data_IF_599006498375
#
_entry.id   IF_599006498375
#
_cell.length_a   1.000
_cell.length_b   1.000
_cell.length_c   1.000
_cell.angle_alpha   90.00
_cell.angle_beta   90.00
_cell.angle_gamma   90.00
#
_symmetry.space_group_name_H-M   'P 1'
#
loop_
_entity.id
_entity.type
_entity.pdbx_description
1 polymer ?
#
# COMPACT_ATOMS: atom_id res chain seq x y z
N UNK A 1 6.83 26.36 -38.05
CA UNK A 1 5.83 25.66 -38.22
C UNK A 1 5.88 23.63 -37.85
N UNK A 2 6.66 23.10 -38.50
CA UNK A 2 6.76 21.79 -38.48
C UNK A 2 6.69 21.81 -35.86
N UNK A 3 7.59 22.50 -35.72
CA UNK A 3 7.73 22.44 -34.00
C UNK A 3 6.37 22.90 -33.57
N UNK A 4 5.46 23.73 -34.41
CA UNK A 4 4.01 24.48 -33.91
C UNK A 4 3.24 23.41 -34.32
N UNK A 5 3.24 22.91 -35.47
CA UNK A 5 2.42 21.16 -35.56
C UNK A 5 2.70 20.19 -34.70
N UNK A 6 3.44 19.61 -33.91
CA UNK A 6 3.99 18.78 -33.65
C UNK A 6 3.32 19.27 -31.88
N UNK A 7 3.52 20.64 -31.48
CA UNK A 7 3.34 20.72 -30.11
C UNK A 7 1.68 21.01 -29.72
N UNK A 8 0.78 21.81 -30.90
CA UNK A 8 -0.90 21.72 -31.22
C UNK A 8 -1.50 20.36 -31.46
N UNK A 9 -1.00 19.81 -31.97
CA UNK A 9 -1.68 18.57 -32.80
C UNK A 9 -1.14 17.26 -32.22
N UNK A 10 0.02 16.59 -32.12
CA UNK A 10 0.76 15.74 -31.50
C UNK A 10 0.68 15.38 -30.12
N UNK A 11 1.22 16.26 -29.60
CA UNK A 11 1.18 16.53 -28.12
C UNK A 11 -0.19 16.36 -27.63
N UNK A 12 -1.40 17.41 -27.63
CA UNK A 12 -2.22 16.64 -27.51
C UNK A 12 -3.25 15.17 -26.98
N UNK A 13 -2.90 14.46 -28.55
CA UNK A 13 -3.17 13.29 -28.96
C UNK A 13 -2.75 12.12 -28.16
N UNK A 14 -1.26 12.22 -28.03
CA UNK A 14 -0.25 11.68 -26.97
C UNK A 14 -0.02 11.53 -25.96
N UNK A 15 -0.56 12.88 -24.94
CA UNK A 15 -1.18 12.49 -23.91
C UNK A 15 -2.59 12.57 -23.40
N UNK A 16 -3.60 12.32 -24.61
CA UNK A 16 -5.08 11.54 -24.26
C UNK A 16 -4.52 10.29 -24.31
N UNK A 17 -3.76 9.68 -25.56
CA UNK A 17 -3.84 8.46 -25.13
C UNK A 17 -2.56 7.45 -24.08
N UNK A 18 -2.20 8.30 -23.96
CA UNK A 18 -1.04 8.17 -22.63
C UNK A 18 -1.66 7.89 -21.20
N UNK A 19 -2.68 8.84 -20.93
CA UNK A 19 -4.09 8.57 -20.17
C UNK A 19 -4.61 7.18 -20.24
N UNK A 20 -5.39 7.31 -21.58
CA UNK A 20 -6.23 6.13 -21.78
C UNK A 20 -5.32 4.91 -21.53
N UNK A 21 -4.26 4.90 -22.12
CA UNK A 21 -3.80 3.43 -21.97
C UNK A 21 -3.03 3.43 -20.62
N UNK A 22 -2.76 4.72 -19.79
CA UNK A 22 -2.77 4.15 -18.05
C UNK A 22 -4.01 3.61 -17.55
N UNK A 23 -5.35 4.11 -17.34
CA UNK A 23 -6.06 3.84 -17.23
C UNK A 23 -6.36 2.53 -17.31
N UNK A 24 -6.56 1.84 -18.20
CA UNK A 24 -6.98 0.53 -19.08
C UNK A 24 -5.97 0.17 -18.41
N UNK A 25 -4.20 0.20 -18.00
CA UNK A 25 -3.47 -0.50 -17.40
C UNK A 25 -4.17 -0.87 -15.98
N UNK A 26 -4.03 0.29 -15.73
CA UNK A 26 -4.64 0.66 -14.04
C UNK A 26 -5.83 -0.84 -14.16
N UNK A 27 -6.73 -0.65 -14.37
CA UNK A 27 -8.11 -1.58 -14.80
C UNK A 27 -7.90 -3.24 -14.99
N UNK A 28 -6.69 -3.27 -16.08
CA UNK A 28 -6.53 -4.83 -16.39
C UNK A 28 -5.29 -5.38 -14.97
N UNK A 29 -4.76 -4.72 -13.97
CA UNK A 29 -4.38 -5.01 -12.48
C UNK A 29 -5.24 -5.35 -12.08
N UNK A 30 -6.44 -4.23 -11.54
CA UNK A 30 -7.62 -4.73 -10.65
C UNK A 30 -8.29 -5.64 -11.17
N UNK A 31 -8.65 -6.42 -12.50
CA UNK A 31 -9.43 -7.15 -12.56
C UNK A 31 -8.72 -8.44 -12.87
N UNK A 32 -7.33 -8.85 -12.84
CA UNK A 32 -6.29 -9.85 -12.50
C UNK A 32 -6.70 -9.65 -10.64
N UNK A 33 -6.11 -9.21 -10.00
CA UNK A 33 -6.46 -9.10 -8.88
C UNK A 33 -7.35 -9.70 -8.06
N UNK A 34 -8.36 -8.77 -8.54
CA UNK A 34 -9.63 -9.27 -8.04
C UNK A 34 -10.34 -10.62 -8.52
N UNK A 35 -9.86 -11.18 -9.77
CA UNK A 35 -9.86 -12.45 -10.11
C UNK A 35 -9.47 -13.81 -9.28
N UNK A 36 -7.84 -13.51 -9.28
CA UNK A 36 -7.05 -14.16 -8.14
C UNK A 36 -7.68 -14.44 -6.79
N UNK A 37 -7.75 -13.16 -6.53
CA UNK A 37 -8.34 -12.73 -4.93
C UNK A 37 -9.59 -13.91 -4.71
N UNK A 38 -10.84 -13.61 -5.98
CA UNK A 38 -12.04 -14.89 -6.00
C UNK A 38 -12.13 -15.52 -6.83
N UNK A 39 -11.07 -16.08 -6.69
CA UNK A 39 -11.34 -17.67 -8.04
C UNK A 39 -12.04 -18.50 -7.25
N UNK A 40 -11.88 -18.98 -6.13
CA UNK A 40 -12.50 -20.03 -5.61
C UNK A 40 -13.95 -19.90 -5.81
N UNK A 41 -14.59 -18.91 -5.66
CA UNK A 41 -16.16 -18.61 -5.63
C UNK A 41 -16.41 -18.18 -6.88
N UNK A 42 -15.67 -18.15 -8.12
CA UNK A 42 -15.48 -17.70 -9.86
C UNK A 42 -15.25 -19.42 -10.01
N UNK A 43 -14.89 -20.19 -9.32
CA UNK A 43 -14.79 -21.69 -10.04
C UNK A 43 -16.21 -22.31 -9.50
N UNK A 44 -16.32 -22.24 -8.42
CA UNK A 44 -18.24 -22.25 -7.65
C UNK A 44 -18.99 -21.77 -8.43
N UNK A 45 -19.08 -20.86 -8.56
CA UNK A 45 -20.50 -20.39 -9.16
C UNK A 45 -20.25 -20.66 -10.76
N UNK A 46 -19.29 -20.99 -11.51
CA UNK A 46 -18.83 -21.35 -12.69
C UNK A 46 -18.71 -20.05 -13.77
N UNK A 47 -18.52 -19.29 -13.56
CA UNK A 47 -18.61 -18.10 -13.88
C UNK A 47 -16.95 -17.50 -14.57
N UNK A 48 -16.21 -18.39 -15.22
CA UNK A 48 -14.86 -17.75 -15.72
C UNK A 48 -15.02 -16.60 -17.06
N UNK A 49 -15.87 -17.48 -17.51
CA UNK A 49 -15.86 -16.82 -18.73
C UNK A 49 -16.10 -15.66 -18.85
N UNK A 50 -17.29 -15.01 -17.97
CA UNK A 50 -17.57 -13.68 -17.43
C UNK A 50 -16.26 -12.50 -17.03
N UNK A 51 -15.20 -13.14 -16.23
CA UNK A 51 -14.15 -12.59 -15.92
C UNK A 51 -13.61 -12.37 -16.87
N UNK A 52 -13.13 -13.41 -18.18
CA UNK A 52 -12.26 -13.08 -18.98
C UNK A 52 -12.75 -12.40 -20.21
N UNK A 53 -14.20 -12.35 -20.15
CA UNK A 53 -14.64 -11.41 -21.29
C UNK A 53 -14.55 -10.19 -21.04
N UNK A 54 -14.69 -9.64 -19.60
CA UNK A 54 -14.47 -8.69 -18.78
C UNK A 54 -12.77 -7.73 -19.14
N UNK A 55 -12.29 -8.80 -19.02
CA UNK A 55 -10.57 -8.49 -18.92
C UNK A 55 -10.26 -7.92 -20.13
N UNK A 56 -10.40 -8.87 -21.27
CA UNK A 56 -10.45 -8.61 -22.46
C UNK A 56 -10.94 -7.82 -23.20
N UNK A 57 -12.08 -6.88 -22.56
CA UNK A 57 -12.47 -5.64 -22.95
C UNK A 57 -11.67 -4.36 -22.74
N UNK A 58 -11.16 -4.80 -21.62
CA UNK A 58 -10.50 -3.21 -21.22
C UNK A 58 -9.26 -3.97 -22.00
N UNK A 59 -8.65 -4.85 -21.97
CA UNK A 59 -7.44 -5.34 -22.71
C UNK A 59 -7.43 -4.59 -24.19
N UNK A 60 -8.75 -4.93 -24.85
CA UNK A 60 -9.14 -4.55 -26.16
C UNK A 60 -8.60 -2.70 -26.52
N UNK A 61 -9.02 -1.80 -25.46
CA UNK A 61 -9.01 -0.44 -24.88
C UNK A 61 -7.34 -0.16 -25.07
N UNK A 62 -6.48 -0.87 -24.09
CA UNK A 62 -5.05 -0.85 -23.97
C UNK A 62 -4.20 -1.15 -25.15
N UNK A 63 -4.81 -1.97 -25.99
CA UNK A 63 -4.10 -2.53 -27.57
C UNK A 63 -4.81 -1.41 -27.82
N UNK A 64 -5.66 -0.77 -28.52
CA UNK A 64 -6.46 0.59 -29.03
C UNK A 64 -5.31 1.86 -28.95
N UNK A 65 -5.18 2.24 -27.85
CA UNK A 65 -4.40 3.39 -26.89
C UNK A 65 -2.57 2.42 -27.85
N UNK A 66 -1.77 1.78 -27.75
CA UNK A 66 -0.41 1.19 -27.71
C UNK A 66 -0.47 1.45 -29.51
N UNK A 67 -1.81 1.11 -30.38
CA UNK A 67 -1.77 0.67 -31.59
C UNK A 67 -1.27 2.05 -32.01
N UNK A 68 -2.20 3.42 -31.22
CA UNK A 68 -2.49 5.07 -31.70
C UNK A 68 -0.98 5.20 -31.39
N UNK A 69 -0.39 4.72 -30.21
CA UNK A 69 0.98 5.62 -29.89
C UNK A 69 2.12 4.85 -30.77
N UNK A 70 2.15 3.79 -31.55
CA UNK A 70 2.82 2.96 -32.34
C UNK A 70 2.45 4.02 -33.82
N UNK A 71 1.74 4.26 -33.95
CA UNK A 71 1.27 4.95 -35.38
C UNK A 71 1.99 6.16 -34.97
N UNK A 72 1.69 7.01 -34.35
CA UNK A 72 2.08 8.29 -34.21
C UNK A 72 3.99 8.05 -34.04
N UNK A 73 4.10 6.92 -33.23
CA UNK A 73 5.69 7.41 -33.23
C UNK A 73 6.52 6.63 -34.21
N UNK A 74 5.73 5.88 -35.07
CA UNK A 74 6.71 5.33 -36.77
C UNK A 74 6.20 5.57 -38.18
N UNK A 75 4.92 6.42 -38.16
CA UNK A 75 4.62 7.33 -39.59
C UNK A 75 5.33 8.34 -39.97
N UNK A 76 5.85 9.65 -39.09
CA UNK A 76 6.73 10.50 -39.33
C UNK A 76 7.99 10.34 -39.87
N UNK A 77 8.28 9.29 -39.30
CA UNK A 77 9.81 8.49 -39.78
C UNK A 77 9.34 8.11 -41.51
N UNK A 78 8.45 7.30 -41.95
CA UNK A 78 8.20 6.89 -42.75
C UNK A 78 7.61 7.65 -43.88
N UNK A 79 7.06 9.27 -43.75
CA UNK A 79 6.83 10.25 -44.11
C UNK A 79 7.93 10.71 -44.81
N UNK A 80 8.92 11.35 -44.00
CA UNK A 80 10.31 12.51 -44.15
C UNK A 80 10.86 11.57 -45.28
N UNK A 81 11.24 10.03 -45.16
CA UNK A 81 11.86 9.53 -45.62
C UNK A 81 11.97 9.03 -47.34
N UNK A 82 10.21 9.16 -47.56
CA UNK A 82 9.30 9.18 -48.45
C UNK A 82 9.19 10.04 -49.43
N UNK A 83 9.17 11.41 -48.96
CA UNK A 83 9.41 12.98 -49.19
C UNK A 83 11.08 13.26 -49.89
N UNK A 84 11.67 12.45 -48.65
CA UNK A 84 12.98 12.74 -48.99
C UNK A 84 13.62 12.02 -50.52
N UNK A 85 12.87 10.75 -50.60
CA UNK A 85 13.31 10.75 -52.06
C UNK A 85 12.71 10.38 -53.09
N UNK A 86 11.01 10.49 -52.78
CA UNK A 86 10.17 11.43 -54.14
C UNK A 86 11.22 12.97 -54.46
N UNK A 87 11.38 13.62 -53.94
CA UNK A 87 12.41 15.35 -53.88
C UNK A 87 13.27 14.93 -54.56
N UNK A 88 14.44 13.87 -54.06
CA UNK A 88 15.18 13.73 -54.73
C UNK A 88 15.09 13.23 -56.26
N UNK A 89 14.12 12.11 -56.55
CA UNK A 89 13.75 11.50 -57.69
C UNK A 89 13.13 12.38 -58.58
N UNK A 90 12.47 13.45 -57.88
CA UNK A 90 12.06 14.26 -59.25
C UNK A 90 13.10 15.69 -59.33
N UNK A 91 13.56 16.09 -58.80
CA UNK A 91 14.28 16.64 -59.35
C UNK A 91 16.19 16.11 -60.16
N UNK A 92 15.57 14.94 -59.85
CA UNK A 92 17.07 14.60 -60.97
C UNK A 92 15.68 14.48 -62.59
N UNK A 93 14.57 13.87 -62.42
CA UNK A 93 13.69 14.03 -63.14
C UNK A 93 13.63 15.31 -64.30
N UNK A 94 13.26 16.87 -63.31
CA UNK A 94 14.22 17.78 -64.00
C UNK A 94 15.07 18.10 -64.31
N UNK A 95 15.99 17.79 -63.75
CA UNK A 95 17.44 17.78 -64.60
C UNK A 95 17.25 17.28 -66.08
N UNK A 96 17.02 16.22 -66.15
CA UNK A 96 17.02 15.15 -67.61
C UNK A 96 16.32 15.80 -68.51
N UNK A 97 14.93 16.03 -68.30
CA UNK A 97 13.66 17.23 -68.60
C UNK A 97 14.78 18.30 -69.36
N UNK A 98 15.28 19.17 -68.80
CA UNK A 98 16.16 20.53 -68.87
C UNK A 98 17.25 19.96 -69.62
N UNK A 99 17.64 19.31 -69.77
CA UNK A 99 18.62 18.76 -70.71
C UNK A 99 20.20 19.11 -69.94
N UNK A 100 19.98 19.03 -69.21
CA UNK A 100 20.60 19.99 -68.26
C UNK A 100 22.44 18.48 -68.22
N UNK A 101 23.75 18.59 -68.28
CA UNK A 101 25.16 17.54 -67.72
C UNK A 101 24.73 16.74 -66.42
N UNK A 102 24.28 15.57 -66.60
CA UNK A 102 23.97 15.11 -64.74
C UNK A 102 25.43 14.29 -64.27
N UNK A 103 26.21 14.29 -65.68
CA UNK A 103 27.60 14.04 -64.96
C UNK A 103 28.42 14.63 -63.96
N UNK A 104 28.11 15.63 -64.31
CA UNK A 104 29.28 16.55 -63.44
C UNK A 104 28.48 17.01 -61.99
N UNK A 105 27.02 16.31 -61.31
CA UNK A 105 26.17 16.49 -60.42
C UNK A 105 26.17 15.40 -59.58
N UNK A 106 27.44 14.10 -59.69
CA UNK A 106 27.00 13.07 -59.74
C UNK A 106 27.71 13.10 -57.62
N UNK A 107 28.80 14.03 -57.76
CA UNK A 107 29.52 14.14 -56.09
C UNK A 107 28.37 15.13 -55.35
N UNK A 108 27.47 16.04 -55.86
CA UNK A 108 26.35 16.46 -55.02
C UNK A 108 25.16 15.39 -54.98
N UNK A 109 25.07 14.66 -55.19
CA UNK A 109 23.95 13.91 -55.22
C UNK A 109 24.60 12.78 -54.28
N UNK A 110 25.92 12.31 -54.14
CA UNK A 110 26.85 11.93 -53.02
C UNK A 110 26.44 12.44 -51.72
N UNK A 111 26.86 13.52 -51.80
CA UNK A 111 26.87 14.29 -50.96
C UNK A 111 25.47 14.83 -49.77
N UNK A 112 24.76 14.78 -50.85
CA UNK A 112 22.96 14.98 -50.59
C UNK A 112 22.71 12.97 -49.72
N UNK A 113 22.88 12.13 -50.41
CA UNK A 113 22.88 10.98 -50.05
C UNK A 113 23.59 11.01 -48.46
N UNK A 114 25.14 10.86 -48.41
CA UNK A 114 25.46 10.90 -47.09
C UNK A 114 24.63 11.62 -46.17
N UNK A 115 24.41 12.66 -46.24
CA UNK A 115 23.61 14.02 -45.41
C UNK A 115 22.62 13.55 -44.89
N UNK A 116 21.71 13.16 -45.95
CA UNK A 116 20.03 12.15 -45.64
C UNK A 116 20.13 10.99 -44.53
N UNK A 117 21.40 10.14 -44.88
CA UNK A 117 21.53 8.95 -44.54
C UNK A 117 22.11 9.37 -42.82
N UNK A 118 22.65 10.50 -42.21
CA UNK A 118 23.18 11.19 -41.01
C UNK A 118 21.66 11.60 -40.36
N UNK A 119 21.13 12.58 -41.75
CA UNK A 119 20.06 13.49 -40.62
C UNK A 119 18.52 13.10 -40.40
N UNK A 120 18.72 11.09 -41.54
CA UNK A 120 17.19 11.24 -40.84
C UNK A 120 16.76 10.51 -39.49
N UNK A 121 17.94 9.63 -39.40
CA UNK A 121 17.73 9.23 -37.88
C UNK A 121 17.65 9.60 -36.92
N UNK A 122 18.26 11.15 -37.26
CA UNK A 122 18.38 11.81 -35.85
C UNK A 122 17.16 12.51 -36.03
N UNK A 123 16.60 13.24 -37.05
CA UNK A 123 15.47 13.33 -36.85
C UNK A 123 14.28 12.59 -36.20
N UNK A 124 14.66 11.32 -37.04
CA UNK A 124 13.25 9.78 -36.44
C UNK A 124 13.66 9.82 -34.89
N UNK A 125 14.54 10.06 -34.41
CA UNK A 125 15.57 10.05 -33.01
C UNK A 125 14.39 11.05 -32.03
N UNK A 126 14.70 12.30 -32.69
CA UNK A 126 14.06 13.12 -31.90
C UNK A 126 12.58 13.22 -31.75
N UNK A 127 12.08 13.02 -33.11
CA UNK A 127 10.61 13.08 -33.04
C UNK A 127 10.12 11.70 -32.24
N UNK A 128 10.45 10.45 -31.96
CA UNK A 128 10.44 9.43 -31.47
C UNK A 128 10.22 9.60 -29.80
N UNK A 129 11.21 10.19 -29.30
CA UNK A 129 11.76 11.06 -28.09
C UNK A 129 10.73 11.55 -27.46
N UNK A 130 10.21 12.64 -28.64
CA UNK A 130 9.14 13.98 -28.08
C UNK A 130 7.61 13.24 -28.25
N UNK A 131 7.28 12.63 -28.72
CA UNK A 131 6.32 11.59 -28.56
C UNK A 131 6.46 10.60 -27.99
N UNK A 132 7.58 9.99 -27.10
CA UNK A 132 7.63 8.83 -25.65
C UNK A 132 7.33 10.06 -24.59
N UNK A 133 7.60 11.24 -24.58
CA UNK A 133 7.73 12.12 -23.56
C UNK A 133 6.58 13.00 -23.51
N UNK A 134 5.66 13.04 -24.65
CA UNK A 134 4.06 13.15 -24.29
C UNK A 134 3.37 12.36 -24.16
N UNK A 135 3.09 10.78 -24.37
CA UNK A 135 2.63 10.14 -23.98
C UNK A 135 3.07 9.45 -22.45
N UNK A 136 4.58 9.62 -22.09
CA UNK A 136 4.31 9.21 -20.50
C UNK A 136 4.07 10.60 -19.63
N UNK A 137 3.92 11.44 -20.20
CA UNK A 137 3.39 12.91 -19.41
C UNK A 137 2.58 12.74 -18.47
N UNK A 138 1.49 12.05 -18.55
CA UNK A 138 0.26 11.94 -17.67
C UNK A 138 0.86 11.01 -16.77
N UNK A 139 1.27 9.91 -16.69
CA UNK A 139 2.29 9.12 -15.55
C UNK A 139 3.13 9.81 -14.93
N UNK A 140 3.60 10.26 -15.59
CA UNK A 140 5.08 11.34 -14.49
C UNK A 140 4.66 11.72 -13.78
N UNK A 141 3.33 13.14 -14.02
CA UNK A 141 2.57 13.73 -13.46
C UNK A 141 1.54 13.27 -12.08
N UNK A 142 1.10 12.30 -12.55
CA UNK A 142 0.19 11.47 -11.64
C UNK A 142 1.31 11.00 -10.40
N UNK A 143 2.68 10.54 -10.44
CA UNK A 143 3.46 10.51 -9.36
C UNK A 143 3.94 11.65 -9.19
N UNK A 144 4.15 12.33 -9.59
CA UNK A 144 4.89 13.37 -8.97
C UNK A 144 3.56 14.68 -8.27
N UNK A 145 2.38 14.90 -8.55
CA UNK A 145 1.37 14.82 -7.80
C UNK A 145 1.14 14.21 -6.32
N UNK A 146 1.16 12.61 -6.35
CA UNK A 146 1.13 11.78 -5.28
C UNK A 146 2.14 12.24 -4.45
N UNK A 147 2.85 12.52 -4.80
CA UNK A 147 4.41 12.52 -3.65
C UNK A 147 4.76 14.05 -3.21
N UNK A 148 4.03 15.15 -4.35
CA UNK A 148 3.62 16.37 -3.59
C UNK A 148 2.58 16.30 -2.59
N UNK A 149 1.87 15.69 -2.47
CA UNK A 149 0.41 15.65 -1.75
C UNK A 149 0.94 15.13 -0.50
N UNK A 150 1.51 13.96 -0.70
CA UNK A 150 2.00 13.12 0.62
C UNK A 150 3.10 13.87 1.15
N UNK A 151 3.93 14.72 0.34
CA UNK A 151 5.19 15.85 1.16
C UNK A 151 4.66 17.14 1.79
N UNK A 152 3.17 17.13 1.18
CA UNK A 152 2.76 18.55 2.16
C UNK A 152 1.32 17.91 3.43
N UNK A 153 1.41 16.62 2.90
CA UNK A 153 0.31 16.17 4.19
C UNK A 153 1.45 15.97 5.67
N UNK A 154 2.49 15.21 4.62
CA UNK A 154 3.81 14.85 5.95
C UNK A 154 4.67 16.21 6.38
N UNK A 155 4.00 17.26 7.13
CA UNK A 155 4.55 18.05 7.85
C UNK A 155 4.47 17.91 8.96
N UNK A 156 4.48 16.29 9.60
CA UNK A 156 5.17 15.66 10.70
C UNK A 156 6.57 15.35 10.37
N UNK A 157 7.83 15.60 11.26
CA UNK A 157 8.72 14.34 11.09
C UNK A 157 9.00 13.51 10.88
N UNK A 158 8.01 12.16 10.65
CA UNK A 158 8.56 10.91 9.92
C UNK A 158 9.42 10.32 9.37
N UNK A 159 10.44 10.61 9.91
CA UNK A 159 12.01 9.94 9.68
C UNK A 159 11.66 8.43 9.30
N UNK A 160 11.57 7.61 8.17
CA UNK A 160 10.98 6.87 7.75
C UNK A 160 12.38 5.62 8.30
N UNK A 161 13.88 6.59 8.62
CA UNK A 161 14.94 6.05 8.81
C UNK A 161 15.38 5.48 9.89
N UNK A 162 14.59 6.00 10.85
CA UNK A 162 14.86 5.52 12.56
C UNK A 162 14.16 4.92 13.30
N UNK A 163 14.33 3.43 13.77
CA UNK A 163 13.46 2.89 14.43
C UNK A 163 13.93 3.62 15.93
N UNK A 164 12.76 3.96 16.86
CA UNK A 164 13.09 4.38 18.31
C UNK A 164 13.77 3.70 18.93
N UNK A 165 15.45 3.62 19.41
CA UNK A 165 16.08 3.08 20.78
C UNK A 165 14.83 3.02 21.95
N UNK A 166 14.39 3.79 22.43
CA UNK A 166 14.18 4.28 23.43
C UNK A 166 12.38 4.39 23.26
N UNK A 167 11.91 4.37 24.38
CA UNK A 167 10.39 4.09 24.64
C UNK A 167 10.01 5.22 25.38
N UNK A 168 8.97 6.13 24.88
CA UNK A 168 8.49 7.02 25.12
C UNK A 168 7.94 6.46 27.05
N UNK A 169 8.29 7.29 27.98
CA UNK A 169 7.84 6.75 29.09
C UNK A 169 6.34 7.25 29.62
N UNK A 170 5.66 6.03 29.82
CA UNK A 170 4.27 6.06 30.27
C UNK A 170 3.39 5.72 31.03
N UNK A 171 3.27 6.11 32.38
CA UNK A 171 3.30 5.45 33.86
C UNK A 171 1.83 5.59 34.41
N UNK A 172 0.70 6.82 33.93
CA UNK A 172 -0.23 7.09 34.14
C UNK A 172 -1.22 6.95 33.40
N UNK A 173 -1.27 7.20 32.47
CA UNK A 173 -2.85 6.57 31.29
C UNK A 173 -2.47 7.43 30.05
N UNK A 174 -3.09 7.01 28.67
CA UNK A 174 -3.11 6.91 27.63
C UNK A 174 -4.94 8.27 27.34
N UNK A 175 -4.34 8.89 27.23
CA UNK A 175 -5.76 10.13 27.19
C UNK A 175 -6.29 10.69 25.92
N UNK A 176 -7.04 9.86 25.54
CA UNK A 176 -8.10 10.63 24.25
C UNK A 176 -8.40 12.40 24.43
N UNK A 177 -8.05 13.27 24.38
CA UNK A 177 -8.43 14.85 24.49
C UNK A 177 -9.58 15.32 23.88
N UNK A 178 -10.51 15.56 23.59
CA UNK A 178 -11.65 16.45 22.90
C UNK A 178 -11.59 16.07 21.65
N UNK A 179 -11.25 14.90 21.17
CA UNK A 179 -11.35 14.15 20.46
C UNK A 179 -12.37 14.27 18.90
N UNK A 180 -12.18 15.00 17.68
CA UNK A 180 -13.32 15.36 16.76
C UNK A 180 -12.88 14.26 15.82
N UNK A 181 -13.18 13.50 14.66
CA UNK A 181 -12.72 12.65 13.49
C UNK A 181 -13.69 12.42 13.01
N UNK A 182 -13.75 12.62 11.30
CA UNK A 182 -14.35 11.72 10.39
C UNK A 182 -13.91 11.14 9.18
N UNK A 183 -13.94 10.27 8.61
CA UNK A 183 -13.12 9.56 7.58
C UNK A 183 -12.94 10.73 6.41
N UNK A 184 -11.89 10.61 5.41
CA UNK A 184 -12.11 11.20 4.40
C UNK A 184 -13.11 10.88 3.41
N UNK A 185 -13.94 12.04 2.71
CA UNK A 185 -14.95 12.04 1.73
C UNK A 185 -15.86 11.63 2.56
N UNK A 186 -16.43 11.62 3.51
CA UNK A 186 -17.60 11.43 4.88
C UNK A 186 -17.75 12.64 5.50
N UNK A 187 -18.76 12.99 5.69
CA UNK A 187 -19.28 14.11 6.28
C UNK A 187 -20.02 13.68 7.88
N UNK A 188 -20.12 12.38 8.14
CA UNK A 188 -20.49 11.70 9.57
C UNK A 188 -19.06 11.62 9.65
N UNK A 189 -19.91 12.57 11.05
CA UNK A 189 -18.78 12.45 12.67
C UNK A 189 -18.97 11.39 13.35
N UNK A 190 -17.47 10.35 13.21
CA UNK A 190 -17.67 9.13 14.06
C UNK A 190 -17.20 9.51 15.47
N UNK A 191 -16.78 10.65 16.22
CA UNK A 191 -16.47 10.94 16.95
C UNK A 191 -16.57 12.75 17.36
N UNK A 192 -17.20 13.34 18.60
CA UNK A 192 -17.71 14.25 18.48
C UNK A 192 -17.44 15.00 19.74
N UNK A 193 -16.30 15.59 20.13
CA UNK A 193 -15.70 16.29 21.24
C UNK A 193 -15.79 14.88 22.19
N UNK A 194 -15.39 14.11 21.77
CA UNK A 194 -15.11 12.66 22.85
C UNK A 194 -14.12 12.64 22.93
N UNK A 195 -13.91 11.87 25.02
CA UNK A 195 -13.03 12.04 25.89
C UNK A 195 -12.81 10.85 26.14
N UNK A 196 -11.42 10.29 26.77
CA UNK A 196 -11.46 8.91 27.50
C UNK A 196 -10.00 8.88 27.65
N UNK A 197 -10.20 8.13 28.85
CA UNK A 197 -8.28 8.09 29.99
C UNK A 197 -8.87 6.53 29.82
N UNK A 198 -7.58 5.42 29.28
CA UNK A 198 -6.90 4.36 29.62
C UNK A 198 -5.70 4.38 30.81
N UNK A 199 -5.88 4.04 31.70
CA UNK A 199 -5.49 3.85 32.61
C UNK A 199 -4.21 3.04 32.30
N UNK A 200 -2.67 3.09 32.97
CA UNK A 200 -1.78 2.07 32.86
C UNK A 200 -1.73 1.02 33.39
N UNK A 201 -1.34 -0.32 33.08
CA UNK A 201 -1.75 -1.45 34.10
C UNK A 201 -2.50 -2.13 33.73
N UNK A 202 -3.96 -1.88 33.69
CA UNK A 202 -4.94 -2.48 33.57
C UNK A 202 -5.86 -2.70 32.18
N UNK A 203 -6.93 -3.32 32.52
CA UNK A 203 -7.46 -4.21 31.27
C UNK A 203 -8.52 -3.03 31.04
N UNK A 204 -8.85 -2.76 30.13
CA UNK A 204 -9.59 -2.14 29.38
C UNK A 204 -10.73 -2.68 28.17
N UNK A 205 -11.89 -2.31 28.42
CA UNK A 205 -12.70 -3.69 27.44
C UNK A 205 -13.55 -2.23 26.80
N UNK A 206 -13.28 -1.94 25.08
CA UNK A 206 -14.59 -1.45 24.35
C UNK A 206 -15.09 -2.04 24.13
N UNK A 207 -16.38 -1.59 24.09
CA UNK A 207 -17.97 -2.25 23.60
C UNK A 207 -18.65 -1.48 22.42
N UNK A 208 -19.39 -1.70 21.43
CA UNK A 208 -20.42 -0.73 21.08
C UNK A 208 -20.92 -1.71 19.72
N UNK A 209 -21.91 -1.17 19.18
CA UNK A 209 -22.46 -1.42 17.92
C UNK A 209 -21.21 -1.29 16.65
N UNK A 210 -21.67 -2.61 15.44
CA UNK A 210 -20.81 -2.36 14.57
C UNK A 210 -20.95 -1.42 13.93
N UNK A 211 -19.53 -0.61 13.42
CA UNK A 211 -19.62 0.79 12.92
C UNK A 211 -19.61 1.77 13.96
N UNK A 212 -19.54 1.47 15.28
CA UNK A 212 -20.26 2.51 16.12
C UNK A 212 -18.55 3.32 16.62
N UNK A 213 -17.08 3.11 15.48
CA UNK A 213 -16.03 3.49 15.84
C UNK A 213 -14.67 2.72 16.62
N UNK A 214 -15.28 1.41 17.07
CA UNK A 214 -14.16 0.99 17.77
C UNK A 214 -13.06 0.81 17.36
N UNK A 215 -13.07 0.41 16.23
CA UNK A 215 -11.55 0.46 15.62
C UNK A 215 -11.25 1.33 15.30
N UNK A 216 -11.57 2.41 15.06
CA UNK A 216 -11.16 3.78 14.79
C UNK A 216 -10.82 4.31 16.11
N UNK A 217 -11.04 4.16 17.24
CA UNK A 217 -10.19 4.13 18.62
C UNK A 217 -8.73 3.85 18.14
N UNK A 218 -8.79 2.28 18.26
CA UNK A 218 -7.45 1.93 17.83
C UNK A 218 -6.61 2.87 16.94
N UNK A 219 -6.80 2.94 15.67
CA UNK A 219 -6.21 3.55 15.14
C UNK A 219 -5.71 5.03 15.25
N UNK A 220 -6.44 5.58 16.11
CA UNK A 220 -6.28 6.89 17.17
C UNK A 220 -5.09 6.78 18.20
N UNK A 221 -5.41 6.27 18.89
CA UNK A 221 -4.45 5.50 19.93
C UNK A 221 -3.21 5.46 19.01
N UNK A 222 -3.06 4.50 18.49
CA UNK A 222 -2.05 4.16 17.50
C UNK A 222 -1.29 5.43 16.74
N UNK A 223 -2.33 6.49 16.49
CA UNK A 223 -1.84 7.49 15.74
C UNK A 223 -1.48 7.41 13.85
N UNK A 224 -2.54 6.47 13.60
CA UNK A 224 -2.49 6.53 12.24
C UNK A 224 -3.79 6.95 11.61
N UNK A 225 -4.57 7.58 12.32
CA UNK A 225 -5.21 9.12 11.58
C UNK A 225 -4.99 10.24 12.85
N UNK A 226 -5.16 11.62 11.24
CA UNK A 226 -5.30 12.71 11.72
C UNK A 226 -6.29 12.94 11.82
N UNK A 227 -6.67 13.53 13.37
CA UNK A 227 -7.45 14.25 13.68
C UNK A 227 -8.05 15.88 13.07
N UNK A 228 -9.40 15.57 13.26
CA UNK A 228 -9.95 17.13 12.89
C UNK A 228 -9.47 18.23 13.86
N UNK A 229 -10.04 17.78 15.40
CA UNK A 229 -9.96 18.16 16.54
C UNK A 229 -9.67 17.12 17.65
N UNK A 230 -8.81 18.11 19.23
CA UNK A 230 -8.25 17.35 19.68
C UNK A 230 -6.64 16.62 19.78
N UNK A 231 -6.42 15.54 20.51
CA UNK A 231 -4.92 15.32 20.48
C UNK A 231 -5.09 13.49 21.75
N UNK A 232 -4.08 12.90 21.44
CA UNK A 232 -3.94 11.79 22.02
C UNK A 232 -2.77 11.81 22.95
N UNK A 233 -2.95 12.36 24.38
CA UNK A 233 -1.28 11.86 25.53
C UNK A 233 -1.16 10.84 26.02
N UNK A 234 0.24 10.20 25.67
CA UNK A 234 1.02 9.29 26.66
C UNK A 234 1.17 10.46 27.67
N UNK A 235 0.94 9.88 29.23
CA UNK A 235 0.78 11.01 30.53
C UNK A 235 0.08 12.11 29.97
N UNK A 236 1.07 13.57 29.62
CA UNK A 236 1.58 14.89 29.37
C UNK A 236 1.59 14.78 28.43
N UNK A 237 2.07 14.17 27.38
CA UNK A 237 3.18 14.02 26.16
C UNK A 237 1.95 13.55 24.85
N UNK A 238 1.92 14.36 23.56
CA UNK A 238 1.23 14.34 22.90
C UNK A 238 2.08 13.36 21.96
N UNK A 239 1.42 12.27 21.27
CA UNK A 239 1.83 11.00 21.31
C UNK A 239 2.56 11.09 19.33
N UNK A 240 2.03 12.76 18.93
CA UNK A 240 2.02 13.06 17.44
C UNK A 240 3.59 13.65 17.60
N UNK A 241 4.44 13.92 18.54
CA UNK A 241 5.48 14.46 18.81
C UNK A 241 6.48 13.65 19.06
N UNK A 242 6.13 12.43 19.48
CA UNK A 242 7.00 11.66 19.37
C UNK A 242 6.58 9.98 19.39
N UNK A 243 6.06 10.11 18.09
CA UNK A 243 5.30 8.89 17.52
C UNK A 243 5.96 7.57 17.23
N UNK A 244 7.58 7.42 17.13
CA UNK A 244 8.13 6.50 17.12
C UNK A 244 8.50 5.70 18.26
N UNK A 245 8.63 6.82 19.78
CA UNK A 245 8.60 6.12 20.66
C UNK A 245 7.54 6.04 21.37
N UNK A 246 6.67 6.28 21.35
CA UNK A 246 5.14 5.65 21.01
C UNK A 246 4.69 4.88 20.95
N UNK A 247 5.53 4.48 19.48
CA UNK A 247 4.64 3.04 18.99
C UNK A 247 5.79 2.25 19.44
N UNK A 248 7.12 2.10 19.97
CA UNK A 248 7.54 1.34 20.50
C UNK A 248 7.20 0.89 22.04
N UNK A 249 5.80 1.58 22.40
CA UNK A 249 5.49 0.75 23.74
C UNK A 249 4.30 0.15 23.02
N UNK A 250 3.63 0.18 21.76
CA UNK A 250 2.40 -0.35 21.59
C UNK A 250 2.80 -1.71 21.03
N UNK A 251 2.07 -2.73 21.46
CA UNK A 251 2.04 -4.18 21.09
C UNK A 251 0.42 -4.24 19.81
N UNK A 252 0.67 -4.35 18.84
CA UNK A 252 -0.79 -4.14 18.00
C UNK A 252 -0.80 -5.94 17.73
N UNK A 253 -2.35 -6.35 17.99
CA UNK A 253 -2.21 -7.77 17.63
C UNK A 253 -4.02 -7.38 16.83
N UNK A 254 -4.52 -7.49 15.41
CA UNK A 254 -5.15 -7.55 14.30
C UNK A 254 -6.21 -7.87 14.40
N UNK A 255 -6.98 -7.49 13.89
CA UNK A 255 -8.53 -9.09 14.02
C UNK A 255 -7.54 -10.03 12.57
N UNK A 256 -7.15 -9.79 11.64
CA UNK A 256 -6.05 -10.72 10.30
C UNK A 256 -4.63 -10.59 10.48
N UNK A 257 -4.26 -11.40 11.04
CA UNK A 257 -2.63 -11.74 11.45
C UNK A 257 -2.35 -11.27 9.74
N UNK A 258 -1.37 -10.61 9.39
CA UNK A 258 -0.62 -10.71 8.41
C UNK A 258 0.39 -11.76 8.19
N UNK A 259 0.94 -12.33 7.55
CA UNK A 259 2.46 -13.11 8.20
C UNK A 259 2.98 -13.39 6.07
N UNK A 260 4.34 -13.35 6.79
CA UNK A 260 5.25 -13.30 5.65
C UNK A 260 5.48 -14.62 5.65
N UNK A 261 5.56 -15.02 4.01
CA UNK A 261 5.99 -16.40 3.57
C UNK A 261 7.56 -16.86 3.82
N UNK A 262 7.61 -17.04 5.27
CA UNK A 262 8.95 -17.13 5.77
C UNK A 262 8.53 -18.09 6.71
N UNK A 263 9.77 -18.15 7.87
CA UNK A 263 9.96 -18.90 9.22
C UNK A 263 8.89 -18.58 9.94
N UNK A 264 9.21 -19.07 11.25
CA UNK A 264 7.92 -18.99 12.42
C UNK A 264 9.16 -17.72 12.97
N UNK A 265 10.46 -17.97 13.16
CA UNK A 265 11.36 -16.81 13.54
C UNK A 265 11.16 -15.48 12.84
N UNK A 266 11.10 -15.05 11.50
CA UNK A 266 10.83 -13.78 10.94
C UNK A 266 9.58 -13.15 11.15
N UNK A 267 8.86 -14.24 11.44
CA UNK A 267 7.15 -13.86 11.22
C UNK A 267 7.03 -12.88 12.99
N UNK A 268 7.53 -13.56 13.98
CA UNK A 268 7.62 -13.11 15.27
C UNK A 268 8.50 -12.02 15.57
N UNK A 269 9.63 -11.71 15.22
CA UNK A 269 10.19 -10.80 15.05
C UNK A 269 10.43 -9.77 13.83
N UNK A 270 9.28 -9.43 13.31
CA UNK A 270 8.56 -9.11 12.10
C UNK A 270 9.38 -7.58 12.08
N UNK A 271 10.44 -7.68 10.97
CA UNK A 271 10.82 -6.50 10.65
C UNK A 271 12.69 -6.32 11.52
N UNK A 272 12.81 -7.51 12.26
CA UNK A 272 14.27 -7.59 12.18
C UNK A 272 15.18 -8.04 11.71
N UNK A 273 16.21 -7.08 11.22
CA UNK A 273 17.42 -8.29 10.46
C UNK A 273 17.80 -9.35 11.24
N UNK A 274 17.91 -10.43 10.53
CA UNK A 274 17.72 -11.89 10.73
C UNK A 274 19.49 -12.07 11.68
N UNK A 275 20.30 -10.74 11.97
CA UNK A 275 21.21 -10.84 12.84
C UNK A 275 21.29 -10.07 14.11
N UNK A 276 20.36 -9.17 13.85
CA UNK A 276 19.87 -8.84 14.86
C UNK A 276 18.70 -9.46 16.20
N UNK A 277 18.04 -10.44 15.42
CA UNK A 277 16.86 -11.40 15.65
C UNK A 277 17.77 -11.99 17.17
N UNK A 278 16.74 -11.12 18.85
CA UNK A 278 16.99 -11.81 20.41
C UNK A 278 16.22 -12.96 20.24
N UNK A 279 16.99 -14.34 20.61
CA UNK A 279 16.67 -15.68 20.29
C UNK A 279 15.61 -15.27 22.23
N UNK A 280 16.14 -14.87 23.51
CA UNK A 280 15.76 -14.77 24.63
C UNK A 280 14.51 -13.98 24.17
N UNK A 281 14.31 -12.98 23.87
CA UNK A 281 13.11 -12.60 23.33
C UNK A 281 12.09 -12.87 22.67
N UNK A 282 12.65 -13.75 21.35
CA UNK A 282 12.00 -14.76 20.63
C UNK A 282 11.23 -15.93 21.37
N UNK A 283 11.83 -16.54 22.23
CA UNK A 283 11.61 -17.62 23.46
C UNK A 283 10.33 -17.52 24.01
N UNK A 284 11.01 -15.76 24.82
CA UNK A 284 10.08 -15.36 25.88
C UNK A 284 8.41 -15.17 25.11
N UNK A 285 8.22 -14.23 24.21
CA UNK A 285 7.47 -13.96 23.28
C UNK A 285 6.54 -15.64 22.93
N UNK A 286 6.95 -16.22 22.56
CA UNK A 286 6.09 -17.55 22.12
C UNK A 286 5.90 -18.47 23.13
N UNK A 287 6.60 -17.96 24.73
CA UNK A 287 6.07 -18.96 25.84
C UNK A 287 5.04 -18.39 26.53
N UNK A 288 4.52 -16.98 26.31
CA UNK A 288 3.73 -15.83 27.07
C UNK A 288 2.76 -16.40 25.71
N UNK A 289 3.20 -16.31 24.18
CA UNK A 289 1.73 -16.50 23.01
C UNK A 289 1.38 -18.32 23.50
N UNK A 290 1.59 -19.23 24.62
CA UNK A 290 1.75 -20.79 24.58
C UNK A 290 1.87 -21.41 22.78
N UNK A 291 2.70 -20.89 22.29
CA UNK A 291 3.71 -21.33 21.26
C UNK A 291 4.72 -22.50 21.07
N UNK A 292 5.42 -22.53 22.40
CA UNK A 292 6.69 -22.98 22.58
C UNK A 292 6.87 -25.15 22.37
N UNK A 293 5.14 -25.10 22.60
CA UNK A 293 5.40 -26.53 22.92
C UNK A 293 4.86 -27.04 21.88
N UNK A 294 3.96 -26.24 20.47
CA UNK A 294 3.37 -26.79 19.26
C UNK A 294 4.86 -26.12 18.80
N UNK A 295 6.03 -25.48 18.84
CA UNK A 295 7.15 -24.99 17.89
C UNK A 295 8.12 -26.40 18.21
N UNK A 296 8.18 -27.24 19.50
CA UNK A 296 9.22 -28.13 19.52
C UNK A 296 8.80 -29.47 18.88
N UNK A 297 7.57 -29.45 18.39
CA UNK A 297 7.10 -30.43 17.34
C UNK A 297 7.09 -30.76 15.87
N UNK A 298 7.80 -28.92 15.67
CA UNK A 298 7.86 -29.06 14.32
C UNK A 298 9.49 -29.51 14.18
N UNK A 299 10.11 -30.33 13.06
CA UNK A 299 10.78 -30.70 12.61
C UNK A 299 12.07 -29.35 12.39
N UNK A 300 12.03 -28.68 12.25
CA UNK A 300 12.80 -27.72 12.10
C UNK A 300 12.69 -26.43 13.26
N UNK A 301 11.80 -26.81 14.15
CA UNK A 301 11.59 -25.60 15.14
C UNK A 301 10.88 -24.32 14.81
N UNK A 302 11.71 -23.44 15.22
CA UNK A 302 11.44 -21.59 14.95
C UNK A 302 11.60 -21.91 13.72
N UNK A 303 12.61 -22.50 12.65
CA UNK A 303 12.80 -22.37 11.24
C UNK A 303 11.96 -23.04 10.62
N UNK A 304 11.16 -23.24 11.14
CA UNK A 304 9.69 -23.88 9.87
C UNK A 304 9.08 -22.65 9.08
N UNK A 305 8.95 -23.03 7.73
CA UNK A 305 8.36 -21.87 6.68
C UNK A 305 6.90 -22.37 6.99
N UNK A 306 6.14 -21.22 6.98
CA UNK A 306 4.76 -21.44 7.40
C UNK A 306 3.50 -21.21 6.01
N UNK A 307 4.14 -20.93 4.75
CA UNK A 307 3.95 -20.75 3.65
C UNK A 307 3.30 -19.64 3.10
N UNK A 308 2.98 -19.10 2.22
CA UNK A 308 1.98 -17.93 1.90
C UNK A 308 1.05 -17.90 2.80
N UNK A 309 0.77 -16.59 3.72
CA UNK A 309 -0.50 -16.23 4.64
C UNK A 309 -0.86 -17.15 5.28
N UNK A 310 0.72 -17.94 5.81
CA UNK A 310 0.54 -18.99 6.78
C UNK A 310 -0.06 -20.27 6.87
N UNK A 311 -0.80 -20.91 5.25
CA UNK A 311 -1.82 -21.50 4.72
C UNK A 311 -1.17 -22.80 5.71
N UNK A 312 -0.02 -23.20 6.33
CA UNK A 312 0.35 -24.24 7.16
C UNK A 312 0.16 -24.59 8.45
N UNK A 313 -0.72 -23.18 8.79
CA UNK A 313 -1.03 -23.09 10.05
C UNK A 313 -2.62 -23.03 10.25
N UNK A 314 -2.97 -23.78 11.87
CA UNK A 314 -4.35 -23.35 11.89
C UNK A 314 -4.91 -22.11 11.99
N UNK A 315 -6.07 -21.33 12.65
CA UNK A 315 -6.17 -20.24 12.90
C UNK A 315 -5.76 -19.62 14.28
N UNK A 316 -5.75 -20.59 15.36
CA UNK A 316 -5.54 -20.34 15.94
C UNK A 316 -3.89 -20.06 16.65
N UNK A 317 -2.84 -21.16 15.57
CA UNK A 317 -1.76 -20.86 15.62
C UNK A 317 -1.26 -19.05 14.76
N UNK A 318 -1.96 -18.86 13.70
CA UNK A 318 -1.86 -17.59 13.24
C UNK A 318 -2.22 -16.72 14.11
N UNK A 319 -2.48 -16.98 15.24
CA UNK A 319 -3.54 -15.55 15.83
C UNK A 319 -2.17 -15.70 17.05
N UNK A 320 -1.63 -17.29 17.58
CA UNK A 320 -0.71 -16.59 18.63
C UNK A 320 0.78 -16.39 17.99
N UNK A 321 1.06 -16.31 16.88
CA UNK A 321 1.92 -15.70 16.02
C UNK A 321 1.89 -14.36 16.41
N UNK A 322 0.74 -13.84 16.15
CA UNK A 322 0.31 -12.18 15.97
C UNK A 322 0.31 -12.05 17.21
N UNK A 323 0.27 -12.77 18.60
CA UNK A 323 0.70 -12.05 19.85
C UNK A 323 2.12 -12.20 20.07
N UNK A 324 2.45 -13.28 19.92
CA UNK A 324 4.30 -13.27 20.33
C UNK A 324 4.81 -12.14 19.22
N UNK A 325 4.50 -11.87 18.15
CA UNK A 325 5.00 -10.39 17.27
C UNK A 325 4.94 -9.70 17.99
N UNK A 326 3.66 -8.98 18.83
CA UNK A 326 3.12 -8.26 19.19
C UNK A 326 3.81 -8.04 20.87
N UNK A 327 4.52 -9.30 21.35
CA UNK A 327 5.47 -8.96 22.65
C UNK A 327 6.56 -9.02 22.09
N UNK A 328 7.31 -9.65 21.29
CA UNK A 328 8.69 -9.58 20.90
C UNK A 328 9.66 -8.69 21.59
N UNK A 329 9.02 -7.05 21.31
CA UNK A 329 9.41 -5.69 21.82
C UNK A 329 8.96 -5.17 23.31
N UNK A 330 8.25 -6.50 23.85
CA UNK A 330 8.06 -6.15 25.20
C UNK A 330 7.08 -4.77 24.94
N UNK A 331 5.91 -4.75 24.77
CA UNK A 331 5.40 -3.73 24.68
C UNK A 331 4.68 -2.97 26.45
N UNK A 332 4.76 -1.54 26.44
CA UNK A 332 3.65 -1.58 27.86
C UNK A 332 2.51 -1.51 27.34
N UNK A 333 1.75 -1.27 26.34
CA UNK A 333 0.21 -1.15 25.93
C UNK A 333 0.24 -2.30 24.89
N UNK A 334 -0.22 -3.09 25.23
CA UNK A 334 -1.15 -4.05 24.15
C UNK A 334 -2.79 -3.98 23.80
N UNK A 335 -2.69 -3.48 22.55
CA UNK A 335 -3.93 -3.22 21.67
C UNK A 335 -4.54 -4.97 21.05
N UNK A 336 -5.86 -4.91 21.19
CA UNK A 336 -6.25 -6.33 20.67
C UNK A 336 -7.50 -5.95 19.73
N UNK A 337 -7.61 -6.48 18.54
CA UNK A 337 -8.82 -5.71 17.57
C UNK A 337 -9.31 -7.10 17.02
N UNK A 338 -10.63 -7.35 18.10
CA UNK A 338 -11.49 -8.66 17.89
C UNK A 338 -10.26 -9.82 17.42
N UNK A 339 -9.41 -9.35 18.16
CA UNK A 339 -8.29 -11.30 17.84
C UNK A 339 -8.81 -12.47 18.15
N UNK A 340 -9.77 -12.74 18.25
CA UNK A 340 -10.55 -14.03 18.65
C UNK A 340 -12.13 -14.17 17.93
N UNK A 341 -12.52 -13.27 17.08
CA UNK A 341 -13.95 -13.77 16.37
C UNK A 341 -13.82 -14.51 15.42
N UNK A 342 -13.03 -14.89 14.89
CA UNK A 342 -12.97 -16.43 13.50
C UNK A 342 -12.06 -17.04 14.16
N UNK A 343 -12.18 -17.72 15.68
CA UNK A 343 -12.04 -18.89 16.39
C UNK A 343 -12.88 -19.57 16.66
N UNK A 344 -12.75 -21.12 17.19
CA UNK A 344 -13.39 -21.92 17.75
C UNK A 344 -13.60 -21.64 19.07
N UNK A 345 -14.56 -21.77 20.13
CA UNK A 345 -13.87 -21.28 21.79
C UNK A 345 -13.11 -22.32 22.07
N UNK A 346 -12.36 -23.31 21.73
CA UNK A 346 -11.72 -23.87 22.59
C UNK A 346 -10.09 -23.00 22.45
N UNK A 347 -9.92 -23.25 21.33
CA UNK A 347 -9.12 -22.02 20.86
C UNK A 347 -9.10 -20.69 21.04
N UNK A 348 -10.13 -20.02 21.65
CA UNK A 348 -10.30 -18.63 21.74
C UNK A 348 -10.10 -18.81 23.14
N UNK A 349 -10.87 -19.92 24.13
CA UNK A 349 -10.40 -20.00 26.26
C UNK A 349 -8.89 -19.99 26.26
N UNK A 350 -8.16 -20.39 25.03
CA UNK A 350 -6.62 -20.53 25.24
C UNK A 350 -5.88 -19.36 25.06
N UNK A 351 -6.47 -18.81 24.17
CA UNK A 351 -5.82 -17.39 23.70
C UNK A 351 -6.02 -16.41 24.68
N UNK A 352 -7.37 -16.52 25.27
CA UNK A 352 -7.99 -15.41 26.37
C UNK A 352 -7.27 -15.84 27.46
N UNK A 353 -6.71 -16.88 27.86
CA UNK A 353 -5.67 -17.59 29.29
C UNK A 353 -4.24 -17.13 28.65
N UNK A 354 -3.80 -16.77 27.77
CA UNK A 354 -2.76 -16.31 27.73
C UNK A 354 -2.69 -14.62 27.79
N UNK A 355 -3.66 -14.16 27.11
CA UNK A 355 -3.69 -12.76 27.12
C UNK A 355 -4.08 -12.51 28.94
N UNK A 356 -5.04 -13.33 29.55
CA UNK A 356 -4.63 -12.68 31.10
C UNK A 356 -4.27 -13.28 32.12
N UNK A 357 -2.81 -13.71 31.43
CA UNK A 357 -1.86 -13.86 32.08
C UNK A 357 -0.70 -12.32 32.70
N UNK A 358 -1.09 -11.73 30.99
CA UNK A 358 -0.39 -10.06 30.53
C UNK A 358 -1.33 -9.21 31.97
N UNK A 359 -2.45 -9.93 32.39
CA UNK A 359 -3.36 -8.75 33.15
C UNK A 359 -2.33 -8.48 34.08
N UNK A 360 -2.40 -7.06 34.69
CA UNK A 360 -1.60 -6.43 36.02
C UNK A 360 0.18 -6.56 35.44
N UNK A 361 0.30 -6.71 34.34
CA UNK A 361 1.67 -6.69 34.14
C UNK A 361 1.78 -5.88 33.10
N UNK A 362 0.80 -5.68 31.78
CA UNK A 362 0.53 -4.71 30.60
C UNK A 362 -0.65 -3.72 31.02
N UNK A 363 -0.46 -2.79 30.41
CA UNK A 363 -1.94 -2.35 29.37
C UNK A 363 -2.60 -2.51 28.62
N UNK A 364 -3.79 -3.59 29.03
CA UNK A 364 -4.61 -4.04 27.74
C UNK A 364 -5.61 -3.33 27.11
N UNK A 365 -6.03 -3.10 26.06
CA UNK A 365 -6.88 -2.58 25.30
C UNK A 365 -7.50 -3.23 24.21
N UNK A 366 -8.91 -3.91 24.50
CA UNK A 366 -9.14 -5.02 23.92
C UNK A 366 -10.48 -4.76 23.54
N UNK A 367 -11.02 -4.82 22.21
CA UNK A 367 -12.20 -4.66 21.68
C UNK A 367 -12.68 -6.45 21.35
N UNK A 368 -13.75 -6.22 21.59
CA UNK A 368 -14.67 -7.75 21.73
C UNK A 368 -15.62 -7.31 21.39
N UNK A 369 -16.33 -8.45 20.82
CA UNK A 369 -17.92 -8.48 20.33
C UNK A 369 -18.49 -9.68 21.16
N UNK A 370 -17.61 -10.24 21.99
CA UNK A 370 -18.26 -11.12 23.10
C UNK A 370 -18.13 -10.68 24.26
N UNK A 371 -19.12 -10.98 25.34
CA UNK A 371 -19.33 -10.28 26.10
C UNK A 371 -18.67 -11.23 27.47
N UNK A 372 -18.21 -12.25 27.23
CA UNK A 372 -16.86 -13.18 28.17
C UNK A 372 -15.82 -12.54 27.58
N UNK A 373 -15.36 -12.04 26.71
CA UNK A 373 -13.94 -11.23 26.85
C UNK A 373 -13.75 -10.17 27.60
N UNK A 374 -14.94 -9.37 27.81
CA UNK A 374 -14.89 -8.16 28.50
C UNK A 374 -15.23 -8.30 30.03
N UNK A 375 -15.79 -9.70 30.35
CA UNK A 375 -16.22 -9.56 32.10
C UNK A 375 -15.09 -9.71 32.72
N UNK A 376 -13.80 -9.61 32.42
CA UNK A 376 -12.81 -9.90 33.01
C UNK A 376 -11.98 -8.53 32.91
N UNK A 377 -12.49 -7.52 32.02
CA UNK A 377 -11.68 -6.29 32.03
C UNK A 377 -11.85 -5.78 33.30
N UNK A 378 -11.04 -4.36 34.00
CA UNK A 378 -11.17 -3.37 34.68
C UNK A 378 -12.04 -2.50 34.60
N UNK A 379 -12.41 -1.85 33.60
CA UNK A 379 -12.69 -0.97 32.44
C UNK A 379 -13.44 -1.33 31.74
N UNK A 380 -14.80 -0.75 31.44
CA UNK A 380 -15.28 -1.16 30.45
C UNK A 380 -15.89 0.28 29.96
N UNK A 381 -15.61 0.73 28.64
CA UNK A 381 -15.96 1.88 27.81
C UNK A 381 -17.47 1.14 26.54
N UNK A 382 -17.99 2.19 26.48
CA UNK A 382 -19.27 1.78 25.23
C UNK A 382 -19.15 2.93 24.67
N UNK A 383 -18.73 2.85 23.14
CA UNK A 383 -18.56 4.01 22.01
C UNK A 383 -20.37 3.61 21.35
N UNK A 384 -20.93 4.90 21.53
CA UNK A 384 -22.12 5.04 21.02
C UNK A 384 -22.30 6.80 20.24
N UNK A 385 -23.30 6.84 19.40
CA UNK A 385 -23.61 8.17 18.92
C UNK A 385 -22.33 9.08 18.81
N UNK A 386 -21.34 8.58 18.66
CA UNK A 386 -19.66 9.94 18.67
C UNK A 386 -19.33 9.92 19.91
N UNK A 387 -19.88 9.48 20.82
CA UNK A 387 -19.29 9.68 22.74
C UNK A 387 -18.58 8.34 23.11
N UNK A 388 -17.95 8.45 23.80
CA UNK A 388 -16.93 6.74 24.61
C UNK A 388 -17.76 7.26 25.99
N UNK A 389 -18.42 6.54 26.63
CA UNK A 389 -18.77 6.26 27.26
C UNK A 389 -18.48 5.35 28.70
N UNK A 390 -17.97 5.77 29.96
CA UNK A 390 -17.98 4.65 30.81
C UNK A 390 -18.93 3.74 31.32
N UNK A 391 -18.81 2.50 30.97
CA UNK A 391 -19.88 1.50 31.73
C UNK A 391 -19.93 0.50 33.05
N UNK A 392 -18.45 0.38 33.21
CA UNK A 392 -17.85 -0.22 34.48
C UNK A 392 -16.65 0.37 34.34
#
# INVERSE_FOLDING_TARGET
CIRDRIKNIIKPIMNRTGKENQDYGASMFAWIAETIQGIKDIKVAGKEQYFINEYCKVGEGYVKAMERFSLFNNTPKLLIETVCIAGLLGYILVLIVSGSDVSGMISLFAAFGIAAMRLLPAASRINNQLTSMAFNEPFFFNVSDNLVEETNEQNTDISYAVVAKEKLPVTRAVTLEDITYHYPNSDKLIFDHASVTFPIGQSIGVVGASGAGKTTIIDIVLGLLNLQGGRVLADDVDIQTHYREWLANVGYIPQMIFLLDADIRKNVAFGVPEEEIDDEKLWYALREAQLDEFIKTLPDGVYTGIGERGIRLSGGQRQRIGIARALYNDPEVLILDEATSALDNDTEAAIMDSINRLHGKKTLLIIAHRLQTIEKCDIVYRVENGAIVKER
#
